data_IF_715561824123
#
_entry.id   IF_715561824123
#
_cell.length_a   1.000
_cell.length_b   1.000
_cell.length_c   1.000
_cell.angle_alpha   90.00
_cell.angle_beta   90.00
_cell.angle_gamma   90.00
#
_symmetry.space_group_name_H-M   'P 1'
#
loop_
_entity.id
_entity.type
_entity.pdbx_description
1 polymer ?
#
# COMPACT_ATOMS: atom_id res chain seq x y z
N UNK A 1 1.32 28.17 -33.35
CA UNK A 1 2.49 28.30 -34.64
C UNK A 1 3.31 27.22 -33.76
N UNK A 2 3.14 25.83 -34.22
CA UNK A 2 4.22 25.20 -33.68
C UNK A 2 5.34 25.18 -34.46
N UNK A 3 6.92 25.05 -34.60
CA UNK A 3 7.51 24.73 -35.08
C UNK A 3 7.93 23.23 -35.11
N UNK A 4 8.32 22.39 -36.35
CA UNK A 4 8.92 20.53 -36.32
C UNK A 4 9.97 21.28 -35.62
N UNK A 5 9.94 19.74 -35.04
CA UNK A 5 11.56 18.87 -34.31
C UNK A 5 12.30 18.20 -35.54
N UNK A 6 13.69 18.16 -35.21
CA UNK A 6 14.69 17.41 -36.34
C UNK A 6 14.72 15.74 -35.71
N UNK A 7 14.94 14.93 -37.04
CA UNK A 7 14.76 13.56 -36.87
C UNK A 7 16.59 13.34 -36.74
N UNK A 8 17.07 12.41 -35.85
CA UNK A 8 18.38 11.84 -36.17
C UNK A 8 18.04 10.04 -35.96
N UNK A 9 19.49 9.55 -36.42
CA UNK A 9 19.36 8.65 -37.15
C UNK A 9 19.88 7.29 -36.14
N UNK A 10 19.46 5.65 -36.36
CA UNK A 10 19.72 4.64 -35.86
C UNK A 10 21.38 4.37 -36.58
N UNK A 11 21.17 3.08 -35.86
CA UNK A 11 22.01 1.87 -36.23
C UNK A 11 23.78 1.81 -35.66
N UNK A 12 23.88 0.42 -35.51
CA UNK A 12 25.53 -0.27 -35.06
C UNK A 12 25.17 -1.22 -33.93
N UNK A 13 25.26 -2.09 -34.73
CA UNK A 13 25.79 -3.99 -34.01
C UNK A 13 27.31 -3.58 -33.63
N UNK A 14 27.50 -4.80 -32.86
CA UNK A 14 28.99 -5.66 -32.82
C UNK A 14 28.93 -6.85 -32.26
N UNK A 15 28.79 -7.56 -33.07
CA UNK A 15 29.40 -9.32 -33.01
C UNK A 15 30.98 -9.43 -32.20
N UNK A 16 30.58 -10.72 -30.95
CA UNK A 16 31.95 -11.23 -30.80
C UNK A 16 31.77 -12.19 -29.80
N UNK A 17 31.70 -13.53 -29.94
CA UNK A 17 32.14 -14.70 -30.11
C UNK A 17 33.13 -15.27 -29.17
N UNK A 18 32.69 -16.36 -28.43
CA UNK A 18 33.43 -17.75 -28.47
C UNK A 18 34.97 -17.63 -26.99
N UNK A 19 34.78 -18.33 -26.40
CA UNK A 19 35.66 -19.57 -25.73
C UNK A 19 34.86 -20.49 -24.98
N UNK A 20 34.66 -21.43 -24.83
CA UNK A 20 35.31 -22.86 -24.76
C UNK A 20 35.73 -23.49 -23.15
N UNK A 21 35.05 -24.70 -23.11
CA UNK A 21 36.02 -25.50 -22.15
C UNK A 21 35.72 -25.53 -20.44
N UNK A 22 34.95 -26.83 -19.99
CA UNK A 22 35.26 -26.91 -18.72
C UNK A 22 34.11 -28.11 -18.04
N UNK A 23 34.33 -29.18 -18.45
CA UNK A 23 34.38 -30.42 -18.08
C UNK A 23 34.59 -30.88 -16.64
N UNK A 24 33.95 -30.92 -15.37
CA UNK A 24 34.82 -31.29 -14.40
C UNK A 24 34.18 -31.63 -13.48
N UNK A 25 33.38 -32.93 -12.88
CA UNK A 25 33.34 -33.32 -11.34
C UNK A 25 31.88 -33.17 -10.98
N UNK A 26 31.35 -34.76 -10.59
CA UNK A 26 30.38 -35.35 -10.03
C UNK A 26 31.45 -34.97 -8.62
N UNK A 27 30.50 -33.95 -7.54
CA UNK A 27 30.64 -34.34 -5.85
C UNK A 27 29.21 -34.46 -5.62
N UNK A 28 28.94 -35.62 -4.95
CA UNK A 28 27.47 -36.27 -4.10
C UNK A 28 27.48 -35.15 -3.07
N UNK A 29 26.35 -34.78 -3.59
CA UNK A 29 25.52 -34.25 -1.88
C UNK A 29 24.29 -35.27 -1.20
N UNK A 30 24.62 -35.22 0.23
CA UNK A 30 23.76 -36.48 0.81
C UNK A 30 22.58 -35.55 1.07
N UNK A 31 21.39 -37.01 0.97
CA UNK A 31 20.37 -36.88 1.70
C UNK A 31 20.05 -36.76 2.91
N UNK A 32 19.26 -36.07 4.00
CA UNK A 32 18.84 -36.18 5.03
C UNK A 32 17.40 -36.11 4.77
N UNK A 33 16.51 -36.12 3.46
CA UNK A 33 15.05 -35.81 3.72
C UNK A 33 14.45 -37.00 4.39
N UNK A 34 14.66 -37.82 5.52
CA UNK A 34 13.88 -38.73 5.95
C UNK A 34 13.58 -38.77 7.53
N UNK A 35 13.66 -37.61 7.93
CA UNK A 35 13.19 -37.24 9.26
C UNK A 35 12.38 -36.26 9.83
N UNK A 36 11.25 -35.81 9.34
CA UNK A 36 9.88 -34.99 9.75
C UNK A 36 8.61 -35.85 9.31
N UNK A 37 8.45 -36.53 10.09
CA UNK A 37 7.50 -37.95 9.78
C UNK A 37 6.48 -38.53 11.18
N UNK A 38 7.50 -37.93 11.96
CA UNK A 38 7.15 -38.75 13.43
C UNK A 38 7.51 -38.50 14.92
N UNK A 39 6.37 -37.09 14.95
CA UNK A 39 6.61 -36.17 16.23
C UNK A 39 5.01 -35.22 15.79
N UNK A 40 4.01 -35.73 15.69
CA UNK A 40 2.71 -35.78 15.44
C UNK A 40 1.78 -36.64 16.06
N UNK A 41 1.95 -37.28 16.86
CA UNK A 41 0.73 -37.79 18.20
C UNK A 41 1.14 -37.71 19.17
N UNK A 42 0.03 -36.65 19.40
CA UNK A 42 -0.56 -36.61 21.16
C UNK A 42 -1.02 -35.31 21.84
N UNK A 43 -2.17 -34.56 21.11
CA UNK A 43 -2.58 -33.54 22.25
C UNK A 43 -3.79 -33.69 21.26
N UNK A 44 -5.44 -34.63 22.18
CA UNK A 44 -6.80 -34.26 22.03
C UNK A 44 -6.93 -32.56 22.03
N UNK A 45 -6.71 -32.12 20.41
CA UNK A 45 -7.39 -30.86 19.75
C UNK A 45 -9.14 -31.04 19.92
N UNK A 46 -10.43 -30.57 20.94
CA UNK A 46 -11.46 -30.88 20.26
C UNK A 46 -11.98 -30.62 18.69
N UNK A 47 -13.05 -31.14 18.70
CA UNK A 47 -13.41 -31.37 17.06
C UNK A 47 -14.08 -30.34 16.82
N UNK A 48 -13.83 -28.95 16.76
CA UNK A 48 -14.52 -27.58 16.79
C UNK A 48 -13.23 -27.10 15.71
N UNK A 49 -12.17 -27.62 15.68
CA UNK A 49 -10.75 -26.74 14.75
C UNK A 49 -10.25 -27.05 13.38
N UNK A 50 -11.58 -28.29 13.37
CA UNK A 50 -10.95 -28.94 12.01
C UNK A 50 -11.56 -28.07 10.51
N UNK A 51 -12.66 -27.32 11.10
CA UNK A 51 -12.94 -26.39 10.10
C UNK A 51 -12.24 -25.29 9.37
N UNK A 52 -11.24 -24.79 10.26
CA UNK A 52 -10.25 -24.00 9.74
C UNK A 52 -9.09 -24.01 9.28
N UNK A 53 -8.91 -25.12 9.35
CA UNK A 53 -7.79 -26.27 8.41
C UNK A 53 -7.83 -26.24 7.12
N UNK A 54 -8.96 -25.97 6.16
CA UNK A 54 -8.70 -26.12 4.95
C UNK A 54 -8.32 -24.99 4.74
N UNK A 55 -7.27 -24.34 4.88
CA UNK A 55 -6.60 -23.14 4.31
C UNK A 55 -5.93 -23.83 2.93
N UNK A 56 -7.35 -23.59 1.88
CA UNK A 56 -6.48 -23.73 0.42
C UNK A 56 -5.35 -23.70 0.82
N UNK A 57 -4.52 -24.81 -0.40
CA UNK A 57 -3.19 -25.08 -0.86
C UNK A 57 -3.56 -23.44 -1.71
N UNK A 58 -2.02 -22.75 -1.78
CA UNK A 58 -2.07 -21.45 -2.67
C UNK A 58 -2.26 -21.80 -3.52
N UNK A 59 -3.38 -21.89 -4.74
CA UNK A 59 -3.71 -22.24 -5.62
C UNK A 59 -2.23 -22.25 -6.41
N UNK A 60 -1.73 -22.98 -7.34
CA UNK A 60 -0.58 -22.87 -8.38
C UNK A 60 -0.35 -21.87 -8.97
N UNK A 61 -1.53 -21.35 -9.61
CA UNK A 61 -1.80 -19.71 -9.94
C UNK A 61 -1.25 -18.73 -9.02
N UNK A 62 -1.40 -18.37 -7.64
CA UNK A 62 -0.53 -18.00 -6.57
C UNK A 62 0.63 -18.10 -6.42
N UNK A 63 1.11 -18.63 -6.82
CA UNK A 63 2.58 -19.31 -7.23
C UNK A 63 3.22 -18.51 -8.40
N UNK A 64 2.90 -18.73 -9.23
CA UNK A 64 3.09 -18.22 -10.55
C UNK A 64 2.27 -16.33 -10.95
N UNK A 65 1.88 -16.31 -9.95
CA UNK A 65 1.74 -14.41 -9.85
C UNK A 65 3.25 -13.48 -10.49
N UNK A 66 3.60 -12.66 -11.49
CA UNK A 66 4.27 -11.82 -11.94
C UNK A 66 4.19 -10.61 -11.45
N UNK A 67 5.24 -10.21 -10.85
CA UNK A 67 4.71 -8.49 -10.48
C UNK A 67 3.57 -7.84 -11.71
N UNK A 68 3.72 -8.08 -13.26
CA UNK A 68 3.06 -8.10 -14.69
C UNK A 68 1.71 -8.56 -14.02
N UNK A 69 1.54 -9.53 -14.00
CA UNK A 69 -0.32 -9.76 -14.02
C UNK A 69 -0.94 -8.98 -12.87
N UNK A 70 0.20 -8.83 -11.60
CA UNK A 70 -0.49 -7.84 -10.24
C UNK A 70 -0.82 -6.70 -10.86
N UNK A 71 0.27 -6.36 -11.19
CA UNK A 71 -0.03 -4.23 -11.63
C UNK A 71 -1.59 -4.38 -12.65
N UNK A 72 -1.76 -5.71 -13.64
CA UNK A 72 -2.39 -5.81 -14.72
C UNK A 72 -4.03 -5.39 -13.90
N UNK A 73 -3.95 -6.48 -12.73
CA UNK A 73 -5.49 -6.63 -12.15
C UNK A 73 -5.52 -5.10 -11.81
N UNK A 74 -4.87 -4.48 -11.09
CA UNK A 74 -4.88 -2.95 -10.70
C UNK A 74 -5.82 -2.34 -11.37
N UNK A 75 -4.71 -2.12 -12.96
CA UNK A 75 -5.22 -1.28 -13.97
C UNK A 75 -6.43 -1.79 -14.27
N UNK A 76 -6.83 -3.07 -14.27
CA UNK A 76 -8.30 -3.77 -14.60
C UNK A 76 -9.43 -3.43 -13.58
N UNK A 77 -8.82 -2.66 -12.37
CA UNK A 77 -10.06 -2.45 -11.22
C UNK A 77 -10.22 -3.87 -10.81
N UNK A 78 -9.46 -4.86 -10.53
CA UNK A 78 -9.82 -5.81 -10.08
C UNK A 78 -9.48 -6.14 -8.74
N UNK A 79 -9.89 -4.85 -8.11
CA UNK A 79 -9.92 -5.03 -6.39
C UNK A 79 -9.79 -6.36 -5.45
N UNK A 80 -10.30 -6.81 -5.35
CA UNK A 80 -10.86 -8.02 -4.52
C UNK A 80 -9.90 -9.24 -5.24
N UNK A 81 -9.52 -9.25 -6.55
CA UNK A 81 -8.39 -9.90 -6.93
C UNK A 81 -6.88 -9.94 -6.73
N UNK A 82 -6.78 -8.78 -6.55
CA UNK A 82 -5.51 -7.75 -6.36
C UNK A 82 -5.42 -8.28 -4.76
N UNK A 83 -6.35 -7.89 -4.05
CA UNK A 83 -5.87 -8.35 -3.01
C UNK A 83 -5.93 -9.74 -2.74
N UNK A 84 -6.81 -10.82 -3.08
CA UNK A 84 -6.38 -12.15 -2.83
C UNK A 84 -4.93 -12.48 -3.33
N UNK A 85 -4.36 -11.71 -4.47
CA UNK A 85 -3.26 -12.18 -5.11
C UNK A 85 -2.70 -11.76 -4.06
N UNK A 86 -1.99 -10.96 -3.40
CA UNK A 86 -1.40 -10.16 -2.41
C UNK A 86 -1.30 -10.92 -1.03
N UNK A 87 -2.60 -11.22 -0.32
CA UNK A 87 -2.58 -12.41 0.38
C UNK A 87 -1.61 -13.55 0.88
N UNK A 88 -2.15 -14.22 -0.64
CA UNK A 88 -1.96 -15.19 -1.19
C UNK A 88 -0.62 -15.48 -1.59
N UNK A 89 0.26 -14.69 -1.92
CA UNK A 89 1.92 -14.93 -2.61
C UNK A 89 2.79 -15.26 -1.79
N UNK A 90 3.89 -16.26 -1.55
CA UNK A 90 4.50 -16.17 -0.78
C UNK A 90 5.72 -14.84 -0.46
N UNK A 91 5.56 -13.60 -1.65
CA UNK A 91 6.48 -12.69 -1.07
C UNK A 91 5.78 -11.31 -1.74
N UNK A 92 4.65 -11.28 -0.72
CA UNK A 92 4.01 -9.97 -0.79
C UNK A 92 4.59 -8.76 -1.40
N UNK A 93 5.52 -8.66 -0.27
CA UNK A 93 6.53 -6.93 -0.70
C UNK A 93 7.35 -7.25 -2.18
N UNK A 94 7.37 -7.84 -2.92
CA UNK A 94 8.28 -8.23 -4.26
C UNK A 94 7.10 -7.49 -4.82
N UNK A 95 5.86 -8.20 -4.83
CA UNK A 95 4.58 -7.76 -6.00
C UNK A 95 4.29 -6.44 -5.26
N UNK A 96 4.58 -5.72 -4.33
CA UNK A 96 4.04 -4.62 -3.57
C UNK A 96 5.40 -3.81 -4.28
N UNK A 97 6.43 -3.84 -4.45
CA UNK A 97 7.55 -3.25 -4.95
C UNK A 97 7.66 -3.29 -6.48
N UNK A 98 6.96 -4.23 -7.31
CA UNK A 98 7.19 -4.46 -8.72
C UNK A 98 6.69 -3.18 -8.87
N UNK A 99 7.51 -2.84 -10.53
CA UNK A 99 7.80 -2.03 -11.58
C UNK A 99 6.68 -2.94 -12.96
N UNK A 100 6.35 -1.80 -13.31
CA UNK A 100 6.17 -1.96 -14.90
C UNK A 100 7.44 -1.33 -15.87
N UNK A 101 7.25 -1.96 -17.03
CA UNK A 101 8.14 -1.26 -18.14
C UNK A 101 8.44 0.39 -18.21
N UNK A 102 7.72 1.25 -17.80
CA UNK A 102 7.87 2.75 -17.37
C UNK A 102 7.94 3.06 -16.31
N UNK A 103 8.47 1.97 -15.16
CA UNK A 103 8.83 2.42 -13.88
C UNK A 103 7.57 2.89 -13.02
N UNK A 104 6.20 2.30 -13.21
CA UNK A 104 5.17 2.61 -12.39
C UNK A 104 4.99 1.33 -11.64
N UNK A 105 4.79 1.55 -10.51
CA UNK A 105 4.34 1.14 -9.17
C UNK A 105 2.90 0.28 -9.18
N UNK A 106 3.01 -0.70 -8.24
CA UNK A 106 1.34 -1.12 -8.36
C UNK A 106 0.93 0.07 -7.05
N UNK A 107 1.52 0.81 -6.17
CA UNK A 107 1.02 1.89 -5.55
C UNK A 107 0.59 3.19 -6.76
N UNK A 108 1.41 3.39 -7.28
CA UNK A 108 0.99 4.58 -8.47
C UNK A 108 -0.08 4.22 -9.57
N UNK A 109 -0.43 2.79 -9.62
CA UNK A 109 -1.19 2.70 -10.52
C UNK A 109 -3.00 2.49 -9.71
N UNK A 110 -2.59 1.71 -8.28
CA UNK A 110 -4.05 1.91 -7.60
C UNK A 110 -4.21 3.27 -7.59
N UNK A 111 -3.15 4.60 -6.93
CA UNK A 111 -3.42 5.78 -6.94
C UNK A 111 -4.10 6.78 -8.08
N UNK A 112 -3.93 6.18 -9.53
CA UNK A 112 -4.24 6.28 -10.47
C UNK A 112 -5.77 6.27 -10.86
N UNK A 113 -5.81 4.95 -10.64
CA UNK A 113 -6.73 4.17 -10.67
C UNK A 113 -8.21 4.06 -9.98
N UNK A 114 -7.93 4.80 -8.23
CA UNK A 114 -8.72 4.43 -7.40
C UNK A 114 -10.04 4.80 -7.44
N UNK A 115 -10.51 4.70 -6.39
CA UNK A 115 -12.34 4.81 -6.92
C UNK A 115 -13.37 4.28 -5.05
N UNK A 116 -13.76 4.97 -4.69
CA UNK A 116 -14.88 4.40 -3.10
C UNK A 116 -15.04 3.04 -3.11
N UNK A 117 -13.97 2.24 -3.96
CA UNK A 117 -14.41 0.63 -3.32
C UNK A 117 -13.72 0.13 -1.95
N UNK A 118 -14.66 -0.47 -1.11
CA UNK A 118 -13.52 -0.77 0.42
C UNK A 118 -12.27 -1.83 -0.01
N UNK A 119 -13.08 -2.65 -1.21
CA UNK A 119 -11.12 -3.32 -1.54
C UNK A 119 -10.56 -2.24 -2.40
N UNK A 120 -10.63 -0.62 -2.59
CA UNK A 120 -9.37 -0.54 -3.16
C UNK A 120 -8.84 0.22 -2.44
N UNK A 121 -9.50 0.64 -0.98
CA UNK A 121 -8.71 0.90 0.09
C UNK A 121 -8.14 0.21 1.19
N UNK A 122 -8.34 -1.03 1.15
CA UNK A 122 -7.42 -2.25 1.55
C UNK A 122 -6.49 -2.58 0.90
N UNK A 123 -6.75 -1.97 -0.48
CA UNK A 123 -5.27 -2.74 -1.11
C UNK A 123 -4.57 -1.49 -0.87
N UNK A 124 -4.36 -0.62 -1.16
CA UNK A 124 -3.84 0.92 -0.65
C UNK A 124 -3.27 0.55 0.66
N UNK A 125 -4.15 0.44 1.64
CA UNK A 125 -3.43 0.30 2.80
C UNK A 125 -2.23 -0.52 3.20
N UNK A 126 -2.61 -2.13 2.59
CA UNK A 126 -1.55 -3.57 2.07
C UNK A 126 -0.17 -2.97 1.62
N UNK A 127 -0.77 -2.16 0.27
CA UNK A 127 0.50 -2.03 -0.38
C UNK A 127 1.28 -0.53 0.52
N UNK A 128 0.86 -0.29 1.29
CA UNK A 128 1.45 0.85 2.11
C UNK A 128 2.62 0.27 3.25
N UNK A 129 1.62 -0.26 4.21
CA UNK A 129 2.16 -1.47 5.25
C UNK A 129 3.44 -2.25 4.28
N UNK A 130 3.14 -2.98 3.32
CA UNK A 130 4.24 -3.90 2.74
C UNK A 130 5.53 -3.19 2.41
N UNK A 131 5.66 -1.83 1.40
CA UNK A 131 6.19 -1.17 0.89
C UNK A 131 5.94 0.05 1.27
N UNK A 132 6.44 0.91 2.24
CA UNK A 132 6.37 2.23 2.81
C UNK A 132 7.11 3.11 2.00
N UNK A 133 8.78 2.85 1.34
CA UNK A 133 9.15 3.30 0.19
C UNK A 133 9.04 3.41 -1.20
N UNK A 134 7.26 2.85 -1.46
CA UNK A 134 7.41 3.32 -2.76
C UNK A 134 6.47 4.58 -2.94
N UNK A 135 5.92 4.88 -1.67
CA UNK A 135 5.22 6.24 -1.71
C UNK A 135 6.12 7.23 -1.95
N UNK A 136 7.26 7.71 -2.09
CA UNK A 136 8.54 8.14 -2.15
C UNK A 136 8.51 8.42 -3.93
N UNK A 137 8.56 6.87 -4.29
CA UNK A 137 8.62 6.73 -5.68
C UNK A 137 8.52 7.48 -6.69
N UNK A 138 9.46 7.75 -7.21
CA UNK A 138 9.18 8.70 -8.53
C UNK A 138 9.34 7.61 -10.18
N UNK A 139 8.49 7.95 -10.42
CA UNK A 139 8.20 7.11 -12.04
C UNK A 139 9.33 7.54 -12.95
N UNK A 140 9.92 7.13 -14.01
CA UNK A 140 10.44 7.56 -14.94
C UNK A 140 10.68 8.67 -15.85
N UNK A 141 9.29 8.39 -16.46
CA UNK A 141 8.64 9.21 -17.58
C UNK A 141 8.51 10.76 -17.09
N UNK A 142 7.63 11.26 -15.85
CA UNK A 142 7.31 11.85 -15.95
C UNK A 142 7.87 12.69 -14.34
N UNK A 143 8.36 11.74 -13.44
CA UNK A 143 8.88 12.06 -12.07
C UNK A 143 7.66 11.74 -11.82
N UNK A 144 6.58 11.34 -11.63
CA UNK A 144 5.36 11.08 -10.42
C UNK A 144 5.86 10.59 -9.74
N UNK A 145 5.43 11.37 -8.05
CA UNK A 145 4.99 10.37 -7.34
C UNK A 145 3.50 9.63 -7.49
N UNK A 146 3.38 8.59 -6.89
CA UNK A 146 1.90 8.41 -6.16
C UNK A 146 1.20 9.14 -6.53
N UNK A 147 1.11 10.26 -5.26
CA UNK A 147 -0.19 11.67 -5.51
C UNK A 147 0.39 12.14 -6.48
N UNK A 148 0.95 12.19 -7.75
CA UNK A 148 0.56 12.63 -8.57
C UNK A 148 -0.21 12.05 -9.61
N UNK A 149 0.36 10.75 -9.55
CA UNK A 149 -0.94 9.44 -10.40
C UNK A 149 -1.80 9.88 -9.81
N UNK A 150 -2.58 9.84 -8.36
CA UNK A 150 -3.99 9.84 -7.80
C UNK A 150 -4.48 11.29 -8.35
N UNK A 151 -3.69 12.43 -8.29
CA UNK A 151 -4.10 13.85 -8.66
C UNK A 151 -4.79 13.44 -10.44
N UNK A 152 -3.68 13.36 -11.23
CA UNK A 152 -3.68 12.96 -12.53
C UNK A 152 -4.83 11.90 -13.04
N UNK A 153 -5.18 10.97 -12.02
CA UNK A 153 -6.89 10.31 -11.80
C UNK A 153 -7.87 10.44 -11.48
N UNK A 154 -7.16 11.48 -10.87
CA UNK A 154 -9.03 12.06 -10.25
C UNK A 154 -9.17 11.31 -9.29
N UNK A 155 -7.93 11.05 -8.19
CA UNK A 155 -8.43 9.82 -7.40
C UNK A 155 -9.70 10.52 -6.20
N UNK A 156 -10.62 10.10 -5.34
CA UNK A 156 -10.59 10.43 -4.35
C UNK A 156 -9.84 11.07 -3.25
N UNK A 157 -10.14 11.71 -2.72
CA UNK A 157 -9.20 12.77 -1.62
C UNK A 157 -8.32 11.76 -0.81
N UNK A 158 -9.73 10.53 -0.15
CA UNK A 158 -8.92 9.85 0.84
C UNK A 158 -7.50 8.84 0.68
N UNK A 159 -7.45 9.06 -0.85
CA UNK A 159 -6.43 8.41 -1.25
C UNK A 159 -5.26 9.46 -1.14
N UNK A 160 -5.31 10.64 -1.26
CA UNK A 160 -4.20 11.67 -1.43
C UNK A 160 -3.93 11.86 0.04
N UNK A 161 -5.06 11.90 1.19
CA UNK A 161 -4.97 12.18 2.52
C UNK A 161 -3.86 10.91 2.82
N UNK A 162 -4.23 9.83 3.05
CA UNK A 162 -3.49 8.17 3.39
C UNK A 162 -2.48 8.23 2.42
N UNK A 163 -1.44 8.74 1.17
CA UNK A 163 -0.94 9.50 1.10
C UNK A 163 -0.01 10.09 1.98
N UNK A 164 -0.50 11.43 1.81
CA UNK A 164 0.24 12.10 2.46
C UNK A 164 0.37 11.85 4.11
N UNK A 165 -0.23 10.79 4.79
CA UNK A 165 -0.01 10.62 6.26
C UNK A 165 1.13 9.80 6.21
N UNK A 166 1.91 8.75 5.07
CA UNK A 166 2.98 8.29 4.82
C UNK A 166 4.28 9.10 4.13
N UNK A 167 4.07 10.11 4.04
CA UNK A 167 4.86 11.56 3.17
C UNK A 167 4.65 12.46 2.89
N UNK A 168 4.36 13.27 3.64
CA UNK A 168 3.94 14.67 4.05
C UNK A 168 4.28 15.84 2.72
N UNK A 169 5.58 15.82 2.73
CA UNK A 169 6.43 16.60 1.67
C UNK A 169 6.30 16.31 0.46
N UNK A 170 5.95 15.28 0.26
CA UNK A 170 5.49 14.56 -1.43
C UNK A 170 3.98 15.71 -1.94
N UNK A 171 3.13 16.54 -0.92
CA UNK A 171 2.40 17.27 -1.45
C UNK A 171 2.97 18.48 -2.27
N UNK A 172 4.02 18.78 -1.57
CA UNK A 172 4.75 20.12 -2.75
C UNK A 172 5.46 19.59 -3.30
N UNK A 173 5.97 18.41 -3.87
CA UNK A 173 7.22 18.01 -4.50
C UNK A 173 6.68 18.07 -5.83
N UNK A 174 7.94 18.17 -6.67
CA UNK A 174 7.09 18.90 -7.81
C UNK A 174 7.60 17.54 -8.81
N UNK A 175 6.71 17.39 -10.04
CA UNK A 175 7.43 16.54 -10.92
C UNK A 175 8.10 17.49 -11.92
N UNK A 176 8.66 16.11 -13.08
CA UNK A 176 10.10 16.86 -13.94
C UNK A 176 9.53 18.01 -14.77
N UNK A 177 7.82 17.71 -15.01
CA UNK A 177 7.60 19.54 -15.48
C UNK A 177 7.36 20.84 -14.32
N UNK A 178 7.83 20.44 -13.56
CA UNK A 178 7.57 21.57 -12.31
C UNK A 178 6.44 21.57 -11.87
N UNK A 179 5.24 20.73 -11.92
CA UNK A 179 3.78 21.18 -11.27
C UNK A 179 4.22 19.96 -9.80
N UNK A 180 3.16 20.62 -9.03
CA UNK A 180 2.57 19.86 -7.71
C UNK A 180 1.39 19.36 -8.17
N UNK A 181 1.48 17.83 -7.14
CA UNK A 181 0.16 17.03 -7.26
C UNK A 181 -1.36 17.49 -7.69
N UNK A 182 -1.19 19.02 -6.66
CA UNK A 182 -2.40 19.73 -6.63
C UNK A 182 -2.75 20.34 -8.34
N UNK A 183 -1.37 21.36 -8.28
CA UNK A 183 -1.49 22.10 -9.78
C UNK A 183 -1.56 21.24 -11.07
N UNK A 184 -1.28 19.69 -11.10
CA UNK A 184 -1.53 18.88 -11.62
C UNK A 184 -2.44 18.43 -12.25
N UNK A 185 -3.67 17.85 -10.60
CA UNK A 185 -4.84 17.63 -10.74
C UNK A 185 -6.06 19.33 -11.44
N UNK A 186 -5.60 19.95 -11.11
CA UNK A 186 -5.97 21.46 -11.16
C UNK A 186 -6.05 21.52 -12.94
N UNK A 187 -4.92 21.74 -13.42
CA UNK A 187 -4.24 21.60 -15.26
C UNK A 187 -5.19 20.50 -15.72
N UNK A 188 -4.91 19.52 -15.01
CA UNK A 188 -5.49 18.05 -16.00
C UNK A 188 -7.41 18.25 -15.82
N UNK A 189 -8.03 18.38 -15.14
CA UNK A 189 -9.29 18.34 -14.55
C UNK A 189 -10.10 19.64 -14.40
N UNK A 190 -9.25 20.76 -13.66
CA UNK A 190 -9.88 21.81 -14.07
C UNK A 190 -11.07 22.14 -13.09
N UNK A 191 -12.45 22.49 -13.07
CA UNK A 191 -13.33 22.35 -12.32
C UNK A 191 -13.94 21.23 -11.32
N UNK A 192 -13.58 19.91 -12.47
CA UNK A 192 -13.83 18.47 -12.27
C UNK A 192 -12.64 18.15 -11.34
N UNK A 193 -11.56 18.60 -10.61
CA UNK A 193 -10.53 18.36 -10.11
C UNK A 193 -11.11 18.55 -8.52
N UNK A 194 -11.27 16.85 -7.51
CA UNK A 194 -11.96 16.33 -6.82
C UNK A 194 -11.62 16.90 -5.09
N UNK A 195 -10.25 17.26 -5.26
CA UNK A 195 -9.34 17.25 -3.83
C UNK A 195 -9.69 18.91 -3.70
N UNK A 196 -9.53 18.89 -2.10
CA UNK A 196 -9.41 20.23 -1.50
C UNK A 196 -7.99 20.64 -1.70
N UNK A 197 -7.67 21.65 -1.55
CA UNK A 197 -6.69 22.59 -1.54
C UNK A 197 -5.42 21.88 -0.79
N UNK A 198 -3.84 21.92 -0.81
CA UNK A 198 -2.46 21.35 -0.23
C UNK A 198 -3.06 21.82 1.14
N UNK A 199 -3.42 22.65 1.30
CA UNK A 199 -3.33 22.67 3.54
C UNK A 199 -4.57 22.04 4.19
N UNK A 200 -5.27 21.96 3.14
CA UNK A 200 -6.86 20.93 3.75
C UNK A 200 -6.36 19.62 3.74
N UNK A 201 -5.64 19.56 2.78
CA UNK A 201 -5.49 17.72 2.61
C UNK A 201 -4.11 17.80 3.62
N UNK A 202 -3.43 18.16 4.10
CA UNK A 202 -2.35 18.29 5.08
C UNK A 202 -2.83 18.26 6.37
N UNK A 203 -3.60 19.04 6.90
CA UNK A 203 -4.44 19.27 7.77
C UNK A 203 -5.24 18.01 8.69
N UNK A 204 -5.50 17.42 6.92
CA UNK A 204 -6.77 16.29 7.29
C UNK A 204 -5.37 14.67 7.44
N UNK A 205 -4.88 14.83 6.58
CA UNK A 205 -3.27 13.78 6.85
C UNK A 205 -2.98 13.90 8.36
N UNK A 206 -2.82 14.89 8.95
CA UNK A 206 -2.31 15.17 10.49
C UNK A 206 -3.53 14.68 11.53
N UNK A 207 -4.43 15.13 11.07
CA UNK A 207 -5.68 14.06 11.61
C UNK A 207 -5.55 12.92 11.90
N UNK A 208 -5.81 12.18 10.81
CA UNK A 208 -5.46 10.83 10.15
C UNK A 208 -4.19 10.01 11.09
N UNK A 209 -3.29 10.85 11.00
CA UNK A 209 -1.93 10.27 11.69
C UNK A 209 -2.08 10.54 13.33
N UNK A 210 -2.92 11.92 13.86
CA UNK A 210 -3.15 11.80 15.02
C UNK A 210 -4.21 10.67 16.13
N UNK A 211 -5.08 10.38 15.17
CA UNK A 211 -5.91 9.44 15.31
C UNK A 211 -5.60 7.98 15.33
N UNK A 212 -4.25 7.53 14.53
CA UNK A 212 -4.01 5.99 14.38
C UNK A 212 -2.77 6.32 15.86
N UNK A 213 -2.31 6.84 15.76
CA UNK A 213 -1.35 7.09 16.93
C UNK A 213 -2.21 7.25 18.11
N UNK A 214 -3.46 7.67 18.41
CA UNK A 214 -4.07 7.60 19.71
C UNK A 214 -4.84 5.86 19.80
N UNK A 215 -5.10 5.37 18.23
CA UNK A 215 -5.73 4.44 18.47
C UNK A 215 -4.56 3.30 19.13
N UNK A 216 -3.22 3.11 18.80
CA UNK A 216 -2.03 2.61 18.99
C UNK A 216 -1.97 2.43 20.34
N UNK A 217 -2.03 3.47 21.02
CA UNK A 217 -2.11 4.24 22.16
C UNK A 217 -3.26 3.09 23.56
N UNK A 218 -4.47 3.55 22.76
CA UNK A 218 -5.31 2.66 23.26
C UNK A 218 -5.35 0.75 23.23
N UNK A 219 -4.69 0.37 22.30
CA UNK A 219 -4.31 -0.99 21.89
C UNK A 219 -3.63 -1.75 22.86
N UNK A 220 -2.40 -0.75 23.11
CA UNK A 220 -1.50 -0.58 24.20
C UNK A 220 -1.72 -0.97 25.59
N UNK A 221 -2.70 -0.07 26.01
CA UNK A 221 -3.31 -0.10 27.07
C UNK A 221 -4.13 -1.52 27.62
N UNK A 222 -4.77 -2.29 26.48
CA UNK A 222 -5.70 -3.11 26.76
C UNK A 222 -7.17 -2.38 26.72
N UNK A 223 -7.58 -1.53 25.44
CA UNK A 223 -9.04 -0.76 24.93
C UNK A 223 -8.61 -1.63 23.67
N UNK A 224 -9.47 -2.85 23.72
CA UNK A 224 -10.14 -3.31 22.32
C UNK A 224 -11.03 -2.26 21.44
N UNK A 225 -10.61 -1.30 20.67
CA UNK A 225 -11.02 -0.92 19.12
C UNK A 225 -11.47 -1.87 18.32
N UNK A 226 -12.60 -2.34 17.77
CA UNK A 226 -13.13 -3.66 17.13
C UNK A 226 -12.75 -2.46 15.64
N UNK A 227 -12.15 -4.28 15.01
CA UNK A 227 -11.23 -3.99 13.28
C UNK A 227 -11.85 -3.11 12.45
N UNK A 228 -13.13 -3.45 12.48
CA UNK A 228 -14.06 -2.16 11.25
C UNK A 228 -14.14 -0.64 11.95
N UNK A 229 -13.55 0.07 11.30
CA UNK A 229 -14.16 1.68 12.35
C UNK A 229 -13.68 2.57 11.31
N UNK A 230 -15.13 2.93 10.44
CA UNK A 230 -14.92 4.09 10.26
C UNK A 230 -15.50 5.52 11.43
N UNK A 231 -13.91 5.91 12.00
CA UNK A 231 -13.89 6.57 13.32
C UNK A 231 -14.92 8.29 13.49
N UNK A 232 -15.74 8.49 12.38
CA UNK A 232 -16.81 9.30 12.39
C UNK A 232 -18.02 8.69 12.69
N UNK A 233 -18.12 7.20 12.85
CA UNK A 233 -19.31 6.83 14.10
C UNK A 233 -18.61 6.42 15.05
N UNK A 234 -17.25 6.16 15.61
CA UNK A 234 -16.65 6.22 16.90
C UNK A 234 -16.18 7.18 17.46
N UNK A 235 -16.44 8.00 17.26
CA UNK A 235 -16.71 9.36 17.67
C UNK A 235 -17.02 9.77 19.02
N UNK A 236 -18.40 9.42 18.66
CA UNK A 236 -19.66 9.39 20.07
C UNK A 236 -19.63 8.00 20.71
N UNK A 237 -18.93 7.19 20.28
CA UNK A 237 -18.13 5.98 21.33
C UNK A 237 -16.94 6.37 22.24
N UNK A 238 -16.06 6.85 21.72
CA UNK A 238 -15.01 7.95 22.28
C UNK A 238 -15.46 8.93 23.20
N UNK A 239 -16.78 9.09 23.51
CA UNK A 239 -17.21 10.26 23.98
C UNK A 239 -17.76 9.31 25.27
N UNK A 240 -18.16 8.27 25.42
CA UNK A 240 -18.26 7.07 26.62
C UNK A 240 -17.01 6.68 27.09
N UNK A 241 -16.61 6.06 26.58
CA UNK A 241 -14.58 5.70 26.36
C UNK A 241 -13.94 7.11 27.39
N UNK A 242 -14.35 8.44 26.81
CA UNK A 242 -13.76 9.13 28.10
C UNK A 242 -13.95 9.35 29.49
N UNK A 243 -14.99 8.37 30.10
CA UNK A 243 -15.58 8.58 31.14
C UNK A 243 -14.44 7.13 31.94
N UNK A 244 -13.92 6.56 30.94
CA UNK A 244 -12.69 5.36 31.55
C UNK A 244 -11.53 5.53 30.87
N UNK A 245 -11.35 6.82 30.09
CA UNK A 245 -9.49 7.60 30.01
C UNK A 245 -8.65 7.42 31.42
N UNK A 246 -9.33 8.28 32.55
CA UNK A 246 -9.10 8.31 33.92
C UNK A 246 -8.27 7.73 34.32
N UNK A 247 -9.26 6.38 34.64
CA UNK A 247 -9.09 5.18 35.58
C UNK A 247 -8.04 3.93 35.03
N UNK A 248 -8.15 4.24 33.54
CA UNK A 248 -7.25 3.09 32.82
C UNK A 248 -5.47 3.67 32.49
N UNK A 249 -6.00 5.25 31.95
CA UNK A 249 -4.29 6.13 31.82
C UNK A 249 -3.96 6.61 32.73
N UNK A 250 -4.39 6.43 33.93
CA UNK A 250 -4.08 7.63 35.54
C UNK A 250 -4.31 8.62 34.72
N UNK A 251 -4.55 9.74 34.00
CA UNK A 251 -4.83 11.10 33.51
C UNK A 251 -5.84 11.48 34.47
N UNK A 252 -5.38 13.27 34.87
CA UNK A 252 -6.38 13.93 35.46
C UNK A 252 -7.68 13.97 34.19
N UNK A 253 -8.90 14.33 35.11
CA UNK A 253 -9.98 14.05 34.01
C UNK A 253 -10.15 15.46 33.09
N UNK A 254 -9.45 16.61 33.78
CA UNK A 254 -9.18 17.68 32.91
C UNK A 254 -8.69 17.51 31.12
N UNK A 255 -7.25 16.45 31.72
CA UNK A 255 -6.61 16.14 30.83
C UNK A 255 -7.20 14.79 29.58
N UNK A 256 -8.07 14.45 30.41
CA UNK A 256 -8.75 13.30 29.50
C UNK A 256 -9.89 13.96 28.25
N UNK A 257 -10.50 15.00 29.02
CA UNK A 257 -11.40 16.33 28.50
C UNK A 257 -11.04 16.87 27.14
N UNK A 258 -9.87 17.40 27.50
CA UNK A 258 -8.80 17.43 26.52
C UNK A 258 -8.38 16.97 25.21
N UNK A 259 -8.33 15.98 25.81
CA UNK A 259 -7.32 14.64 24.39
C UNK A 259 -9.16 14.27 23.67
N UNK A 260 -9.88 14.34 24.20
CA UNK A 260 -11.52 13.85 23.79
C UNK A 260 -11.83 15.26 22.79
N UNK A 261 -11.77 16.57 23.00
CA UNK A 261 -11.71 17.61 22.55
C UNK A 261 -10.63 17.58 21.25
N UNK A 262 -9.47 17.12 21.49
CA UNK A 262 -8.77 17.10 20.54
C UNK A 262 -9.45 16.22 18.81
N UNK A 263 -9.46 15.23 19.57
CA UNK A 263 -9.83 14.17 18.67
C UNK A 263 -11.24 14.35 17.66
N UNK A 264 -11.87 14.82 18.24
CA UNK A 264 -13.55 15.02 17.99
C UNK A 264 -13.51 16.19 17.23
#
# INVERSE_FOLDING_TARGET
MCGPLPASPGGGAACGSACSGGAGNAAALPQPARAIATLLRSRCVGHSERAALRLAAPSVLALMLTGRSFIQMIRERRWAQACGAVSAHCSPEFLARSLDKDGDSPLSWLAYKASDSPMCMRLLRTLLELAPDMVSKRERVYGFLPLHSAAWGNAPSWVAEELCVQYPEGIYAHSKVKETPYDLGVSNHGFSFRWPSEHVLQQEADRILAMRHFAALLHAVGVALGEAVHWSAELVRVQRVAGMLPARLGLPPPAAELLVRYLA
#
